data_IF_557971983940
#
_entry.id   IF_557971983940
#
_cell.length_a   1.000
_cell.length_b   1.000
_cell.length_c   1.000
_cell.angle_alpha   90.00
_cell.angle_beta   90.00
_cell.angle_gamma   90.00
#
_symmetry.space_group_name_H-M   'P 1'
#
loop_
_entity.id
_entity.type
_entity.pdbx_description
1 polymer ?
#
# COMPACT_ATOMS: atom_id res chain seq x y z
N UNK A 1 21.51 3.95 3.24
CA UNK A 1 20.00 3.63 3.22
C UNK A 1 19.24 4.88 3.09
N UNK A 2 20.12 5.58 2.43
CA UNK A 2 19.21 6.84 1.86
C UNK A 2 18.05 6.59 0.29
N UNK A 3 17.14 7.03 0.47
CA UNK A 3 16.60 6.56 -0.51
C UNK A 3 15.36 5.59 -0.29
N UNK A 4 15.17 4.54 0.30
CA UNK A 4 14.34 3.49 1.04
C UNK A 4 12.74 4.08 1.29
N UNK A 5 13.48 5.08 2.25
CA UNK A 5 11.89 5.86 2.92
C UNK A 5 11.42 6.34 1.52
N UNK A 6 12.41 7.36 0.58
CA UNK A 6 11.34 8.19 -0.43
C UNK A 6 10.32 7.09 -1.25
N UNK A 7 10.68 5.85 -1.45
CA UNK A 7 10.14 4.68 -2.55
C UNK A 7 9.28 4.96 -1.85
N UNK A 8 9.10 4.24 -0.29
CA UNK A 8 8.09 4.16 0.40
C UNK A 8 6.90 5.22 0.51
N UNK A 9 7.19 6.03 0.69
CA UNK A 9 6.76 7.80 0.72
C UNK A 9 6.39 8.03 -0.75
N UNK A 10 6.61 7.44 -2.08
CA UNK A 10 5.97 7.26 -3.21
C UNK A 10 5.11 6.83 -3.43
N UNK A 11 5.13 5.24 -3.02
CA UNK A 11 4.07 4.68 -3.31
C UNK A 11 2.68 4.66 -2.55
N UNK A 12 3.38 5.22 -1.05
CA UNK A 12 1.95 5.87 0.03
C UNK A 12 1.35 6.91 -0.91
N UNK A 13 1.92 8.31 -1.64
CA UNK A 13 1.40 8.84 -2.31
C UNK A 13 0.82 8.87 -3.32
N UNK A 14 0.61 7.42 -4.13
CA UNK A 14 0.10 6.79 -4.97
C UNK A 14 -1.35 6.68 -4.92
N UNK A 15 -1.25 5.39 -3.70
CA UNK A 15 -2.44 4.97 -3.21
C UNK A 15 -3.39 6.03 -2.81
N UNK A 16 -2.72 7.27 -2.31
CA UNK A 16 -3.45 8.10 -1.71
C UNK A 16 -4.45 9.16 -2.86
N UNK A 17 -3.69 8.82 -4.32
CA UNK A 17 -3.97 9.57 -5.72
C UNK A 17 -5.09 8.48 -5.84
N UNK A 18 -5.10 6.84 -6.06
CA UNK A 18 -5.75 5.99 -6.49
C UNK A 18 -7.05 6.09 -5.65
N UNK A 19 -6.91 6.48 -3.96
CA UNK A 19 -8.17 6.85 -3.42
C UNK A 19 -9.09 8.22 -3.58
N UNK A 20 -8.47 8.51 -4.15
CA UNK A 20 -9.05 10.34 -4.28
C UNK A 20 -8.99 11.18 -3.05
N UNK A 21 -7.95 10.80 -2.48
CA UNK A 21 -7.44 11.56 -1.31
C UNK A 21 -6.01 11.98 -1.20
N UNK A 22 -5.54 12.26 -2.63
CA UNK A 22 -4.23 12.93 -2.56
C UNK A 22 -4.18 14.51 -1.83
N UNK A 23 -5.29 14.89 -2.04
CA UNK A 23 -5.55 16.47 -1.25
C UNK A 23 -5.18 16.31 0.41
N UNK A 24 -5.57 15.27 1.32
CA UNK A 24 -5.13 14.50 2.15
C UNK A 24 -3.72 14.32 2.66
N UNK A 25 -2.90 13.54 1.56
CA UNK A 25 -1.90 13.21 1.51
C UNK A 25 -0.91 14.39 1.51
N UNK A 26 -1.40 15.25 1.28
CA UNK A 26 -0.55 16.70 1.02
C UNK A 26 -0.08 17.58 2.17
N UNK A 27 -1.94 17.23 3.13
CA UNK A 27 -2.06 17.70 4.14
C UNK A 27 -0.89 17.68 5.67
N UNK A 28 -1.46 16.46 5.64
CA UNK A 28 -0.49 15.02 6.62
C UNK A 28 1.10 15.29 6.32
N UNK A 29 1.28 15.52 5.10
CA UNK A 29 2.69 15.26 4.98
C UNK A 29 3.76 16.52 5.00
N UNK A 30 2.81 17.31 5.15
CA UNK A 30 3.75 18.74 5.43
C UNK A 30 3.28 19.97 4.45
N UNK A 31 2.73 19.73 3.60
CA UNK A 31 2.27 20.54 2.59
C UNK A 31 3.14 20.56 1.46
N UNK A 32 2.84 21.39 0.70
CA UNK A 32 4.29 21.72 -1.37
C UNK A 32 5.43 21.42 -1.04
N UNK A 33 5.66 22.41 0.32
CA UNK A 33 6.96 22.82 0.72
C UNK A 33 7.90 21.49 1.56
N UNK A 34 7.29 20.79 2.19
CA UNK A 34 7.82 19.60 2.61
C UNK A 34 8.15 19.07 2.07
N UNK A 35 7.24 18.50 0.65
CA UNK A 35 7.53 17.56 -0.18
C UNK A 35 8.11 17.59 -1.28
N UNK A 36 8.36 18.82 -1.69
CA UNK A 36 9.27 19.39 -2.75
C UNK A 36 11.04 19.59 -2.17
N UNK A 37 11.36 18.64 -3.19
CA UNK A 37 12.80 18.66 -2.40
C UNK A 37 13.59 20.20 -2.52
N UNK A 38 14.19 20.11 -1.25
CA UNK A 38 14.90 21.69 -1.22
C UNK A 38 13.41 22.85 -0.82
N UNK A 39 12.59 22.10 -0.86
CA UNK A 39 11.33 23.34 -0.80
C UNK A 39 11.06 23.55 -2.42
N UNK A 40 9.79 24.97 -2.45
CA UNK A 40 9.31 25.18 -4.04
C UNK A 40 10.25 26.28 -4.46
N UNK A 41 10.93 26.91 -3.77
CA UNK A 41 12.09 27.61 -4.39
C UNK A 41 12.91 26.80 -5.25
N UNK A 42 13.60 25.91 -4.89
CA UNK A 42 14.25 24.78 -5.40
C UNK A 42 13.90 24.31 -6.57
N UNK A 43 12.49 23.19 -6.02
CA UNK A 43 11.99 22.48 -7.29
C UNK A 43 10.62 22.47 -7.30
N UNK A 44 10.43 23.16 -8.24
CA UNK A 44 9.07 23.66 -8.19
C UNK A 44 7.55 22.98 -8.53
N UNK A 45 8.27 21.49 -9.74
CA UNK A 45 7.54 20.63 -10.23
C UNK A 45 8.59 19.59 -9.56
N UNK A 46 7.83 18.32 -9.72
CA UNK A 46 8.30 16.98 -9.20
C UNK A 46 7.41 16.10 -10.25
N UNK A 47 8.04 15.25 -10.77
CA UNK A 47 7.58 14.31 -11.89
C UNK A 47 7.56 12.62 -11.46
N UNK A 48 6.80 11.82 -12.03
CA UNK A 48 6.81 10.55 -11.68
C UNK A 48 6.47 9.78 -12.78
N UNK A 49 6.73 8.57 -13.08
CA UNK A 49 6.34 8.17 -14.19
C UNK A 49 6.59 6.35 -13.79
N UNK A 50 5.71 5.66 -14.03
CA UNK A 50 6.11 4.10 -13.39
C UNK A 50 5.69 3.45 -14.76
N UNK A 51 6.48 2.76 -14.95
CA UNK A 51 6.32 1.39 -16.01
C UNK A 51 6.47 -0.08 -15.79
N UNK A 52 5.51 -0.61 -16.41
CA UNK A 52 4.59 -1.97 -16.25
C UNK A 52 4.63 -2.29 -17.90
N UNK A 53 5.53 -3.71 -17.75
CA UNK A 53 6.44 -4.67 -19.06
C UNK A 53 6.30 -5.79 -18.85
N UNK A 54 5.70 -6.33 -19.84
CA UNK A 54 5.63 -7.66 -20.04
C UNK A 54 6.50 -8.61 -21.27
N UNK A 55 6.28 -9.19 -21.70
CA UNK A 55 6.95 -9.80 -23.10
C UNK A 55 6.69 -8.66 -23.96
N UNK A 56 5.04 -9.13 -24.01
CA UNK A 56 4.82 -7.85 -25.41
C UNK A 56 4.42 -6.92 -25.43
N UNK A 57 4.25 -6.18 -24.05
CA UNK A 57 3.34 -4.68 -23.55
C UNK A 57 4.56 -4.20 -22.82
N UNK A 58 4.72 -2.43 -22.57
CA UNK A 58 4.72 -2.04 -21.93
C UNK A 58 3.66 -0.69 -21.85
N UNK A 59 3.33 -0.45 -20.42
CA UNK A 59 2.62 0.35 -19.86
C UNK A 59 2.71 1.20 -19.22
N UNK A 60 2.88 2.65 -19.34
CA UNK A 60 3.16 3.98 -18.55
C UNK A 60 2.15 4.86 -18.18
N UNK A 61 2.20 4.92 -16.68
CA UNK A 61 1.35 5.80 -15.81
C UNK A 61 2.47 7.17 -15.64
N UNK A 62 2.11 8.32 -16.10
CA UNK A 62 3.35 9.44 -16.04
C UNK A 62 2.35 10.42 -15.19
N UNK A 63 2.75 11.50 -14.47
CA UNK A 63 2.20 12.52 -13.78
C UNK A 63 3.32 13.91 -13.14
N UNK A 64 3.00 15.14 -12.98
CA UNK A 64 3.84 16.00 -12.85
C UNK A 64 3.21 16.93 -12.00
N UNK A 65 3.59 17.28 -10.97
CA UNK A 65 3.02 17.72 -9.10
C UNK A 65 3.87 19.32 -9.16
N UNK A 66 3.10 20.44 -8.87
CA UNK A 66 3.08 21.48 -8.96
C UNK A 66 2.90 22.64 -7.57
N UNK A 67 3.57 23.29 -7.21
CA UNK A 67 3.21 23.66 -6.02
C UNK A 67 2.00 24.87 -6.49
N UNK A 68 1.01 25.20 -5.56
CA UNK A 68 0.00 25.93 -5.92
C UNK A 68 -0.01 27.20 -4.52
N UNK A 69 -0.57 28.27 -4.96
CA UNK A 69 -0.71 28.93 -3.58
C UNK A 69 -2.02 28.67 -2.66
N UNK A 70 -2.17 28.60 -1.47
CA UNK A 70 -1.00 29.01 -0.40
C UNK A 70 0.02 28.06 -0.34
N UNK A 71 -0.12 27.27 -0.33
CA UNK A 71 1.12 25.98 0.29
C UNK A 71 0.29 24.30 -0.18
N UNK A 72 -0.08 24.17 -1.49
CA UNK A 72 -1.05 23.26 -2.27
C UNK A 72 -0.04 22.65 -2.91
N UNK A 73 -0.13 21.08 -2.99
CA UNK A 73 0.40 20.43 -4.48
C UNK A 73 -1.15 19.86 -4.69
N UNK A 74 -0.56 20.40 -6.17
CA UNK A 74 -1.81 20.14 -7.01
C UNK A 74 -1.03 18.93 -8.50
N UNK A 75 -2.01 18.46 -8.96
CA UNK A 75 -1.34 17.45 -10.32
C UNK A 75 -1.56 18.38 -11.32
N UNK A 76 -0.59 18.58 -12.13
CA UNK A 76 -0.42 19.39 -12.89
C UNK A 76 -0.54 18.84 -14.39
N UNK A 77 -0.30 17.67 -14.77
CA UNK A 77 -0.59 16.65 -15.51
C UNK A 77 -0.52 15.07 -15.56
N UNK A 78 -1.19 14.73 -15.99
CA UNK A 78 -1.37 13.03 -16.05
C UNK A 78 -1.19 12.27 -17.52
N UNK A 79 -0.88 11.49 -17.38
CA UNK A 79 -0.37 10.97 -18.98
C UNK A 79 -0.67 9.25 -18.97
N UNK A 80 -0.89 8.43 -19.67
CA UNK A 80 -1.03 7.20 -19.96
C UNK A 80 -0.48 7.04 -21.38
N UNK A 81 0.51 5.99 -21.27
CA UNK A 81 1.08 5.77 -22.47
C UNK A 81 1.09 3.85 -22.79
N UNK A 82 1.03 3.74 -23.58
CA UNK A 82 0.66 1.76 -24.00
C UNK A 82 1.00 1.81 -25.39
N UNK A 83 2.18 0.81 -25.21
CA UNK A 83 2.78 0.41 -26.23
C UNK A 83 3.13 -1.66 -26.59
N UNK A 84 2.16 -1.56 -27.33
CA UNK A 84 2.96 -2.93 -27.69
C UNK A 84 3.93 -3.52 -28.71
N UNK A 85 4.60 -4.42 -28.82
CA UNK A 85 5.59 -4.80 -29.44
C UNK A 85 4.95 -5.23 -30.79
N UNK A 86 6.36 -4.73 -31.70
CA UNK A 86 5.65 -4.40 -33.16
C UNK A 86 4.37 -3.76 -33.85
N UNK A 87 3.98 -2.63 -32.98
CA UNK A 87 3.54 -1.53 -33.23
C UNK A 87 4.73 -0.46 -33.40
N UNK A 88 4.44 0.57 -34.60
CA UNK A 88 4.99 1.64 -34.98
C UNK A 88 5.40 2.89 -33.82
N UNK A 89 3.82 3.39 -33.65
CA UNK A 89 4.04 4.38 -32.08
C UNK A 89 3.09 3.74 -30.99
N UNK A 90 3.48 4.42 -30.04
CA UNK A 90 2.67 4.18 -28.61
C UNK A 90 1.38 4.82 -28.79
N UNK A 91 -0.06 3.98 -28.23
CA UNK A 91 -1.14 4.71 -28.02
C UNK A 91 -0.71 5.54 -26.92
N UNK A 92 -1.09 7.20 -27.09
CA UNK A 92 -1.17 7.78 -25.71
C UNK A 92 -2.40 8.75 -25.10
N UNK A 93 -2.62 8.98 -23.91
CA UNK A 93 -3.56 9.57 -23.57
C UNK A 93 -3.65 10.58 -22.26
N UNK A 94 -3.67 11.69 -22.66
CA UNK A 94 -3.24 12.60 -21.71
C UNK A 94 -4.49 12.81 -20.87
N UNK A 95 -4.67 12.71 -19.60
CA UNK A 95 -6.06 12.75 -18.56
C UNK A 95 -6.20 14.18 -18.15
N UNK A 96 -7.25 14.85 -17.74
CA UNK A 96 -7.24 15.94 -17.09
C UNK A 96 -7.67 16.15 -16.26
N UNK A 97 -6.41 16.28 -15.03
CA UNK A 97 -6.60 15.52 -13.74
C UNK A 97 -7.55 17.24 -12.84
N UNK A 98 -8.08 16.83 -12.12
CA UNK A 98 -9.00 18.30 -11.48
C UNK A 98 -8.48 19.03 -10.28
N UNK A 99 -6.77 19.28 -10.64
CA UNK A 99 -6.06 19.87 -10.07
C UNK A 99 -5.91 19.29 -8.43
N UNK A 100 -6.45 18.71 -8.22
CA UNK A 100 -6.18 18.19 -6.31
C UNK A 100 -6.54 16.67 -6.06
N UNK A 101 -7.26 16.08 -7.57
CA UNK A 101 -7.21 14.35 -7.19
C UNK A 101 -6.64 14.18 -8.50
N UNK A 102 -6.27 12.34 -9.41
CA UNK A 102 -6.24 11.89 -10.05
C UNK A 102 -7.09 11.51 -10.75
N UNK A 103 -7.06 11.94 -12.13
CA UNK A 103 -8.54 11.70 -12.98
C UNK A 103 -7.86 10.51 -13.24
N UNK A 104 -6.73 9.49 -12.86
CA UNK A 104 -7.10 8.10 -13.69
C UNK A 104 -7.78 7.26 -13.28
N UNK A 105 -8.51 7.28 -12.02
CA UNK A 105 -9.74 6.39 -11.04
C UNK A 105 -11.10 6.75 -12.02
N UNK A 106 -11.20 7.66 -13.07
CA UNK A 106 -12.45 8.40 -13.88
C UNK A 106 -12.20 7.89 -15.19
N UNK A 107 -11.21 7.46 -15.61
CA UNK A 107 -10.80 7.12 -17.05
C UNK A 107 -11.53 5.95 -17.59
N UNK A 108 -12.48 5.95 -18.55
CA UNK A 108 -12.97 4.86 -19.19
C UNK A 108 -12.23 3.78 -19.82
N UNK A 109 -11.13 4.27 -20.25
CA UNK A 109 -9.93 3.67 -20.84
C UNK A 109 -9.75 2.35 -20.36
N UNK A 110 -9.63 1.42 -21.55
CA UNK A 110 -9.39 0.09 -20.61
C UNK A 110 -7.59 0.34 -20.33
N UNK A 111 -6.78 0.84 -21.27
CA UNK A 111 -5.23 0.91 -20.82
C UNK A 111 -5.40 1.18 -18.71
N UNK A 112 -6.25 2.96 -19.27
CA UNK A 112 -6.38 3.39 -18.08
C UNK A 112 -6.71 2.27 -16.67
N UNK A 113 -8.03 1.77 -16.71
CA UNK A 113 -8.28 1.45 -15.85
C UNK A 113 -7.49 -0.18 -15.43
N UNK A 114 -6.79 -0.73 -16.39
CA UNK A 114 -5.50 -1.71 -15.89
C UNK A 114 -4.93 -1.17 -15.30
N UNK A 115 -3.99 -0.10 -15.67
CA UNK A 115 -3.06 1.05 -14.98
C UNK A 115 -3.39 1.21 -13.60
N UNK A 116 -4.85 1.58 -12.99
CA UNK A 116 -5.72 2.06 -11.88
C UNK A 116 -5.56 0.57 -10.98
N UNK A 117 -5.94 -0.51 -11.64
CA UNK A 117 -6.04 -1.33 -10.94
C UNK A 117 -5.02 -1.82 -10.43
N UNK A 118 -3.65 -1.85 -10.87
CA UNK A 118 -2.60 -2.06 -10.52
C UNK A 118 -1.87 -1.13 -9.04
N UNK A 119 -2.07 0.00 -9.54
CA UNK A 119 -1.91 1.05 -8.51
C UNK A 119 -2.55 1.03 -7.22
N UNK A 120 -4.00 0.30 -7.68
CA UNK A 120 -4.91 0.23 -6.26
C UNK A 120 -4.41 -0.82 -5.36
N UNK A 121 -3.23 -2.38 -5.87
CA UNK A 121 -3.51 -2.98 -5.64
C UNK A 121 -1.94 -2.70 -4.67
N UNK A 122 -1.32 -1.42 -4.85
CA UNK A 122 0.19 -1.49 -4.62
C UNK A 122 0.06 -1.15 -2.83
N UNK A 123 -0.31 -1.67 -2.08
CA UNK A 123 -0.24 -1.02 -0.80
C UNK A 123 0.82 -1.24 0.19
N UNK A 124 1.35 0.02 1.30
CA UNK A 124 2.59 0.02 1.81
C UNK A 124 2.13 -0.75 3.22
N UNK A 125 2.65 -1.69 3.69
CA UNK A 125 2.68 -1.72 4.69
C UNK A 125 4.32 -1.36 5.61
N UNK A 126 3.88 -1.17 6.93
CA UNK A 126 4.66 -0.93 8.23
C UNK A 126 4.98 -1.76 9.35
N UNK A 127 5.77 -2.58 9.20
CA UNK A 127 5.23 -3.49 10.57
C UNK A 127 6.68 -3.30 11.59
N UNK A 128 7.23 -2.38 11.23
CA UNK A 128 8.60 -2.03 12.18
C UNK A 128 8.27 -1.66 13.91
N UNK A 129 7.45 -1.31 14.15
CA UNK A 129 7.20 -1.19 14.91
C UNK A 129 6.97 -2.36 15.93
N UNK A 130 7.88 -2.21 16.77
CA UNK A 130 8.37 -3.78 17.57
C UNK A 130 8.03 -3.11 19.07
N UNK A 131 7.74 -1.75 19.67
CA UNK A 131 7.36 -1.58 21.01
C UNK A 131 6.20 -2.21 21.69
N UNK A 132 6.42 -2.12 22.80
CA UNK A 132 4.97 -3.01 23.44
C UNK A 132 3.82 -1.78 23.03
N UNK A 133 3.69 -1.27 23.02
CA UNK A 133 2.36 -0.77 22.09
C UNK A 133 2.15 -0.54 20.85
N UNK A 134 2.74 -1.60 20.41
CA UNK A 134 3.31 -1.57 18.50
C UNK A 134 1.72 -1.69 18.08
N UNK A 135 1.19 -1.62 17.12
CA UNK A 135 0.14 -1.87 16.05
C UNK A 135 0.22 -3.31 16.39
N UNK A 136 1.10 -4.44 15.70
CA UNK A 136 0.88 -5.87 15.65
C UNK A 136 1.10 -6.45 17.03
N UNK A 137 1.50 -5.88 18.35
CA UNK A 137 0.43 -6.43 20.08
C UNK A 137 -0.86 -5.79 20.22
N UNK A 138 -1.33 -5.08 19.43
CA UNK A 138 -2.95 -4.71 19.93
C UNK A 138 -3.96 -5.97 19.39
N UNK A 139 -4.65 -5.47 20.78
CA UNK A 139 -5.87 -6.70 20.53
C UNK A 139 -7.35 -5.72 18.94
N UNK A 140 -7.65 -6.90 18.59
CA UNK A 140 -8.97 -5.85 17.38
C UNK A 140 -9.72 -6.52 17.28
N UNK A 141 -10.69 -6.06 16.87
CA UNK A 141 -12.36 -6.41 16.77
C UNK A 141 -12.26 -7.00 15.30
N UNK A 142 -12.89 -8.36 15.71
CA UNK A 142 -12.74 -9.45 14.53
C UNK A 142 -13.66 -9.03 13.24
N UNK A 143 -14.05 -8.22 13.41
CA UNK A 143 -15.11 -7.70 11.64
C UNK A 143 -14.36 -6.14 11.17
N UNK A 144 -12.84 -6.10 11.70
CA UNK A 144 -11.92 -5.74 10.84
C UNK A 144 -11.09 -6.51 9.98
N UNK A 145 -11.23 -7.54 9.57
CA UNK A 145 -10.69 -8.98 8.95
C UNK A 145 -10.96 -8.34 7.58
N UNK A 146 -11.54 -7.33 6.70
CA UNK A 146 -11.81 -7.47 5.73
C UNK A 146 -10.59 -7.09 4.14
N UNK A 147 -9.30 -6.49 5.27
CA UNK A 147 -8.29 -6.07 4.69
C UNK A 147 -7.47 -6.14 5.92
N UNK A 148 -6.25 -5.91 5.52
CA UNK A 148 -4.68 -6.52 6.16
C UNK A 148 -4.51 -4.66 6.28
N UNK A 149 -4.64 -3.99 7.18
CA UNK A 149 -4.23 -2.48 7.48
C UNK A 149 -2.59 -2.23 7.52
N UNK A 150 -2.56 -1.02 6.69
CA UNK A 150 -0.72 -1.20 6.73
C UNK A 150 -0.28 -1.11 7.80
N UNK A 151 -0.26 -0.60 9.16
CA UNK A 151 0.56 -1.02 10.23
C UNK A 151 0.09 -2.62 10.92
N UNK A 152 -0.46 -2.90 10.56
CA UNK A 152 -1.24 -4.80 10.94
C UNK A 152 -1.80 -4.62 12.20
N UNK A 153 -2.15 -3.60 12.62
CA UNK A 153 -3.65 -3.11 13.98
C UNK A 153 -4.59 -4.49 13.84
N UNK A 154 -4.82 -4.93 12.80
CA UNK A 154 -6.28 -6.31 12.41
C UNK A 154 -5.63 -7.40 12.14
N UNK A 155 -4.04 -7.86 12.42
CA UNK A 155 -3.25 -8.71 11.69
C UNK A 155 -3.89 -10.06 12.32
N UNK A 156 -4.70 -10.28 13.82
CA UNK A 156 -5.09 -11.59 13.87
C UNK A 156 -6.47 -11.69 13.32
N UNK A 157 -6.97 -10.85 13.12
CA UNK A 157 -8.39 -11.04 12.61
C UNK A 157 -8.43 -10.93 10.99
N UNK A 158 -7.24 -10.81 10.65
CA UNK A 158 -7.29 -11.02 9.01
C UNK A 158 -6.73 -12.09 8.89
N UNK A 159 -5.83 -13.07 9.72
CA UNK A 159 -5.56 -14.30 9.67
C UNK A 159 -6.42 -15.14 10.04
N UNK A 160 -7.85 -14.63 10.77
CA UNK A 160 -8.77 -15.72 11.14
C UNK A 160 -9.70 -15.80 9.54
N UNK A 161 -9.75 -14.32 9.27
CA UNK A 161 -10.31 -14.14 8.18
C UNK A 161 -9.92 -14.94 6.95
N UNK A 162 -8.68 -15.57 6.80
CA UNK A 162 -7.74 -16.79 5.43
C UNK A 162 -7.75 -17.63 6.20
N UNK A 163 -8.22 -17.97 7.47
CA UNK A 163 -7.97 -19.16 7.83
C UNK A 163 -9.57 -20.08 7.48
N UNK A 164 -10.61 -18.85 7.31
CA UNK A 164 -11.87 -19.49 7.38
C UNK A 164 -12.25 -19.55 5.69
N UNK A 165 -11.01 -18.47 4.84
CA UNK A 165 -12.12 -18.54 3.93
C UNK A 165 -10.85 -18.43 3.03
N UNK A 166 -9.80 -18.39 3.26
CA UNK A 166 -8.82 -18.72 2.17
C UNK A 166 -7.78 -19.64 2.72
N UNK A 167 -8.11 -20.75 2.80
CA UNK A 167 -7.45 -21.93 3.61
C UNK A 167 -5.59 -21.76 2.85
N UNK A 168 -5.80 -21.73 1.76
CA UNK A 168 -4.46 -22.34 0.81
C UNK A 168 -3.34 -21.26 1.22
N UNK A 169 -4.06 -19.52 1.20
CA UNK A 169 -3.67 -18.30 1.62
C UNK A 169 -2.99 -18.59 3.40
N UNK A 170 -3.91 -18.60 4.11
CA UNK A 170 -3.58 -19.24 5.19
C UNK A 170 -2.09 -20.11 5.46
N UNK A 171 -2.44 -21.11 4.53
CA UNK A 171 -1.12 -22.50 5.03
C UNK A 171 0.20 -21.78 4.47
N UNK A 172 0.29 -20.98 3.23
CA UNK A 172 1.15 -20.73 3.01
C UNK A 172 1.90 -19.99 3.94
N UNK A 173 1.28 -18.78 4.85
CA UNK A 173 1.67 -18.24 5.77
C UNK A 173 2.19 -18.42 6.74
N UNK A 174 1.53 -19.31 7.44
CA UNK A 174 2.13 -20.76 8.37
C UNK A 174 3.08 -21.23 8.24
N UNK A 175 3.41 -21.85 7.14
CA UNK A 175 4.70 -22.21 6.21
C UNK A 175 6.03 -21.52 6.62
N UNK A 176 6.03 -20.13 6.18
CA UNK A 176 6.72 -19.06 5.87
C UNK A 176 7.27 -18.98 7.13
N UNK A 177 5.99 -19.00 8.20
CA UNK A 177 6.56 -18.56 9.80
C UNK A 177 7.34 -19.55 10.61
N UNK A 178 6.70 -21.43 10.05
CA UNK A 178 7.87 -22.54 9.99
C UNK A 178 9.12 -22.07 10.02
N UNK A 179 9.50 -21.65 8.57
CA UNK A 179 10.45 -21.46 7.82
C UNK A 179 11.78 -20.87 8.44
N UNK A 180 11.22 -19.87 9.25
CA UNK A 180 12.01 -18.61 10.42
C UNK A 180 11.68 -18.83 11.41
N UNK A 181 10.62 -19.79 12.22
CA UNK A 181 10.70 -20.14 13.83
C UNK A 181 10.06 -21.20 13.32
N UNK A 182 11.01 -22.37 13.71
CA UNK A 182 10.79 -23.81 13.58
C UNK A 182 9.76 -24.39 14.66
N UNK A 183 10.10 -23.99 15.59
CA UNK A 183 9.40 -24.14 17.11
C UNK A 183 7.30 -23.64 16.35
N UNK A 184 7.49 -22.57 15.96
CA UNK A 184 6.25 -22.14 15.83
C UNK A 184 4.91 -23.35 15.23
N UNK A 185 4.17 -23.48 15.50
CA UNK A 185 2.97 -24.87 15.34
C UNK A 185 2.28 -24.25 14.74
N UNK A 186 0.99 -23.18 14.95
CA UNK A 186 0.39 -22.09 14.14
C UNK A 186 -0.34 -21.13 15.30
N UNK A 187 -0.72 -20.25 14.50
CA UNK A 187 -1.53 -19.13 15.00
C UNK A 187 -2.66 -19.63 15.67
N UNK A 188 -2.75 -19.13 17.04
CA UNK A 188 -4.21 -19.13 17.86
C UNK A 188 -5.31 -18.14 17.78
N UNK A 189 -6.31 -18.31 16.88
CA UNK A 189 -7.37 -16.94 16.66
C UNK A 189 -8.61 -17.47 16.97
N UNK A 190 -8.74 -17.95 18.66
CA UNK A 190 -10.01 -17.69 18.93
C UNK A 190 -10.03 -16.45 19.59
N UNK A 191 -11.51 -16.10 19.46
CA UNK A 191 -12.04 -14.21 19.81
C UNK A 191 -12.50 -14.78 21.17
N UNK A 192 -12.37 -13.68 21.66
CA UNK A 192 -13.33 -13.56 22.83
C UNK A 192 -13.65 -12.32 23.26
N UNK A 193 -14.69 -12.39 23.58
CA UNK A 193 -15.81 -11.38 23.31
C UNK A 193 -16.14 -10.30 22.05
N UNK A 194 -15.73 -10.89 21.07
CA UNK A 194 -15.83 -10.18 19.53
C UNK A 194 -14.00 -9.24 19.32
N UNK A 195 -13.52 -9.82 20.23
CA UNK A 195 -11.78 -9.46 20.17
C UNK A 195 -11.02 -10.45 20.25
N UNK A 196 -10.27 -9.96 19.28
CA UNK A 196 -9.12 -11.21 18.93
C UNK A 196 -7.63 -10.63 19.32
N UNK A 197 -6.57 -11.32 19.83
CA UNK A 197 -5.10 -11.06 19.68
C UNK A 197 -4.51 -11.73 18.87
N UNK A 198 -2.67 -11.33 19.03
CA UNK A 198 -2.07 -12.19 18.22
C UNK A 198 -1.14 -13.25 19.00
N UNK A 199 -2.19 -14.50 19.13
CA UNK A 199 -1.03 -15.25 19.31
C UNK A 199 -1.29 -17.12 18.97
N UNK A 200 -0.49 -18.30 19.64
CA UNK A 200 0.14 -18.66 18.56
C UNK A 200 0.60 -19.75 19.66
N UNK A 201 0.50 -21.43 18.73
CA UNK A 201 1.43 -22.11 19.44
C UNK A 201 2.47 -22.35 19.48
N UNK A 202 3.21 -23.15 20.40
CA UNK A 202 4.73 -23.95 20.05
C UNK A 202 4.74 -25.37 19.93
N UNK A 203 6.06 -25.78 19.84
CA UNK A 203 6.02 -27.34 19.50
C UNK A 203 6.37 -27.96 20.67
N UNK A 204 7.17 -26.93 21.52
CA UNK A 204 7.71 -27.04 22.72
C UNK A 204 6.99 -27.43 23.99
N UNK A 205 5.80 -26.40 23.43
CA UNK A 205 4.73 -26.38 24.68
C UNK A 205 3.25 -26.22 24.11
N UNK A 206 2.80 -27.39 23.87
CA UNK A 206 1.38 -27.17 22.90
C UNK A 206 0.21 -26.99 23.84
N UNK A 207 0.53 -27.15 25.22
CA UNK A 207 -0.87 -26.63 25.91
C UNK A 207 -0.76 -25.25 26.54
N UNK A 208 0.51 -24.54 26.23
CA UNK A 208 0.61 -22.86 26.58
C UNK A 208 0.02 -22.11 24.96
N UNK A 209 0.30 -20.79 25.51
CA UNK A 209 -0.65 -20.13 24.26
C UNK A 209 0.40 -18.72 24.71
N UNK A 210 1.38 -18.20 23.71
CA UNK A 210 2.04 -17.38 23.40
C UNK A 210 1.51 -16.44 22.66
N UNK A 211 1.80 -15.27 23.46
CA UNK A 211 1.01 -13.82 22.87
C UNK A 211 1.89 -13.13 22.36
N UNK A 212 1.81 -11.52 21.76
CA UNK A 212 2.92 -11.16 20.92
C UNK A 212 2.97 -10.18 22.47
N UNK A 213 3.44 -9.86 23.78
CA UNK A 213 3.97 -9.36 24.75
C UNK A 213 4.97 -9.83 25.25
N UNK A 214 5.58 -11.66 24.95
CA UNK A 214 6.66 -11.96 25.25
C UNK A 214 7.35 -12.09 24.15
#
# INVERSE_FOLDING_TARGET
>A
GAGKSNIISFFRMLSYMMSKSFGRYVEISGTSHALLHYGIKRTPVMSGELKFADSNSMDVYGFSLANATPDRLIITEERITWHRKGEKKPYEIALEPNFKESALAECEDPVAKTIFQMLSYCKVYQFHDSSTEGPLRQACPVETANYLQSHGNNLPSFLLFLRENYKDAYNRIVDYVRDVVPQFQDFYLEPVGGIISLRWIDNSATDYRFNAYQ
#
